data_IF_199295786577
#
_entry.id   IF_199295786577
#
_cell.length_a   1.000
_cell.length_b   1.000
_cell.length_c   1.000
_cell.angle_alpha   90.00
_cell.angle_beta   90.00
_cell.angle_gamma   90.00
#
_symmetry.space_group_name_H-M   'P 1'
#
loop_
_entity.id
_entity.type
_entity.pdbx_description
1 polymer ?
#
# COMPACT_ATOMS: atom_id res chain seq x y z
N UNK A 1 18.73 -22.40 20.79
CA UNK A 1 19.05 -21.36 19.83
C UNK A 1 18.62 -21.47 18.52
N UNK A 2 18.06 -20.50 18.17
CA UNK A 2 17.53 -20.02 16.76
C UNK A 2 17.90 -18.53 16.74
N UNK A 3 18.62 -17.89 15.90
CA UNK A 3 18.26 -16.69 16.30
C UNK A 3 17.65 -16.33 15.03
N UNK A 4 16.74 -15.50 15.47
CA UNK A 4 15.61 -14.87 14.87
C UNK A 4 16.38 -13.84 13.69
N UNK A 5 16.58 -14.32 12.28
CA UNK A 5 17.32 -13.45 11.33
C UNK A 5 16.58 -11.98 11.55
N UNK A 6 16.71 -11.02 12.21
CA UNK A 6 17.26 -9.58 11.94
C UNK A 6 16.13 -9.21 10.08
N UNK A 7 15.30 -9.46 10.09
CA UNK A 7 14.07 -8.96 8.75
C UNK A 7 14.81 -7.79 8.34
N UNK A 8 15.92 -7.67 7.28
CA UNK A 8 17.00 -6.61 6.57
C UNK A 8 16.23 -6.54 5.58
N UNK A 9 15.09 -5.12 5.68
CA UNK A 9 14.51 -4.59 4.49
C UNK A 9 15.09 -4.42 3.49
N UNK A 10 16.72 -4.34 3.09
CA UNK A 10 17.28 -4.27 2.04
C UNK A 10 17.31 -5.40 0.86
N UNK A 11 17.07 -6.44 1.04
CA UNK A 11 17.42 -7.67 0.16
C UNK A 11 16.01 -8.15 -0.34
N UNK A 12 15.35 -7.45 -1.64
CA UNK A 12 14.56 -7.47 -2.00
C UNK A 12 14.98 -8.54 -3.44
N UNK A 13 14.66 -9.45 -3.67
CA UNK A 13 14.99 -10.74 -4.79
C UNK A 13 14.01 -9.85 -5.98
N UNK A 14 14.47 -9.50 -6.91
CA UNK A 14 14.14 -9.04 -8.46
C UNK A 14 13.42 -10.17 -8.72
N UNK A 15 12.13 -10.74 -8.55
CA UNK A 15 11.00 -11.73 -9.28
C UNK A 15 11.30 -11.56 -10.58
N UNK A 16 11.49 -12.02 -11.74
CA UNK A 16 11.47 -12.12 -12.96
C UNK A 16 10.13 -11.73 -13.52
N UNK A 17 9.05 -11.47 -12.83
CA UNK A 17 7.48 -11.48 -13.54
C UNK A 17 7.15 -9.96 -14.22
N UNK A 18 7.80 -9.65 -14.97
CA UNK A 18 7.54 -8.86 -16.88
C UNK A 18 6.34 -9.38 -17.54
N UNK A 19 5.53 -8.47 -17.33
CA UNK A 19 4.57 -8.38 -18.35
C UNK A 19 4.54 -7.37 -19.39
N UNK A 20 4.47 -8.17 -20.38
CA UNK A 20 4.87 -6.67 -21.72
C UNK A 20 3.14 -6.11 -22.28
N UNK A 21 3.39 -4.98 -21.89
CA UNK A 21 2.13 -3.69 -22.11
C UNK A 21 2.25 -3.35 -23.20
N UNK A 22 1.13 -3.14 -24.30
CA UNK A 22 1.67 -2.12 -25.04
C UNK A 22 0.80 -0.57 -24.75
N UNK A 23 1.48 0.29 -25.20
CA UNK A 23 1.07 1.90 -24.69
C UNK A 23 -0.06 2.12 -25.30
N UNK A 24 -1.51 2.32 -25.96
CA UNK A 24 -2.19 2.78 -26.56
C UNK A 24 -4.05 2.29 -25.74
N UNK A 25 -3.61 4.18 -25.53
CA UNK A 25 -5.23 4.19 -24.24
C UNK A 25 -6.41 3.31 -24.03
N UNK A 26 -6.16 2.20 -24.13
CA UNK A 26 -7.00 0.93 -23.88
C UNK A 26 -6.09 -0.38 -23.80
N UNK A 27 -6.27 -0.72 -22.54
CA UNK A 27 -6.76 -1.84 -21.44
C UNK A 27 -5.59 -3.01 -23.01
N UNK A 28 -4.43 -3.06 -21.75
CA UNK A 28 -4.23 -4.77 -21.65
C UNK A 28 -4.09 -6.22 -22.45
N UNK A 29 -4.26 -5.62 -23.56
CA UNK A 29 -4.56 -6.79 -24.48
C UNK A 29 -2.85 -6.46 -25.58
N UNK A 30 -2.61 -7.71 -25.61
CA UNK A 30 -1.16 -8.09 -25.94
C UNK A 30 -1.48 -8.82 -27.59
N UNK A 31 -2.64 -8.55 -28.17
CA UNK A 31 -2.86 -8.51 -29.41
C UNK A 31 -2.71 -7.38 -30.29
N UNK A 32 -2.87 -6.17 -29.68
CA UNK A 32 -2.62 -4.89 -30.32
C UNK A 32 -1.75 -4.07 -30.04
N UNK A 33 -0.65 -5.40 -29.42
CA UNK A 33 0.88 -5.07 -29.96
C UNK A 33 1.62 -5.34 -31.11
N UNK A 34 1.99 -4.00 -31.97
CA UNK A 34 2.40 -4.05 -32.80
C UNK A 34 3.91 -2.87 -33.27
N UNK A 35 4.26 -3.27 -34.46
CA UNK A 35 5.48 -2.61 -34.78
C UNK A 35 5.24 -0.75 -34.56
N UNK A 36 4.02 -0.61 -34.29
CA UNK A 36 4.17 0.93 -33.92
C UNK A 36 3.71 1.39 -32.48
N UNK A 37 3.21 0.29 -31.88
CA UNK A 37 2.91 0.59 -30.66
C UNK A 37 4.23 -0.05 -29.75
N UNK A 38 4.54 0.81 -28.90
CA UNK A 38 5.51 1.03 -27.88
C UNK A 38 5.06 -0.20 -26.52
N UNK A 39 5.65 -0.99 -26.76
CA UNK A 39 5.70 -2.25 -25.84
C UNK A 39 6.25 -1.58 -24.62
N UNK A 40 5.94 -1.87 -23.14
CA UNK A 40 6.48 -1.32 -22.14
C UNK A 40 6.97 -2.98 -21.19
N UNK A 41 7.82 -2.80 -20.37
CA UNK A 41 7.40 -4.17 -19.26
C UNK A 41 7.47 -3.46 -17.83
N UNK A 42 6.28 -4.10 -17.48
CA UNK A 42 5.74 -3.99 -16.26
C UNK A 42 6.05 -4.77 -15.25
N UNK A 43 6.79 -4.69 -14.00
CA UNK A 43 6.58 -5.56 -13.07
C UNK A 43 5.06 -6.04 -12.43
N UNK A 44 4.71 -7.23 -12.26
CA UNK A 44 3.76 -7.66 -11.61
C UNK A 44 3.57 -7.70 -9.90
N UNK A 45 2.92 -7.21 -9.56
CA UNK A 45 3.17 -7.43 -7.89
C UNK A 45 1.65 -8.27 -7.75
N UNK A 46 2.03 -9.23 -6.50
CA UNK A 46 1.13 -9.69 -5.38
C UNK A 46 0.79 -8.26 -4.49
N UNK A 47 0.33 -7.44 -4.17
CA UNK A 47 0.10 -6.15 -3.23
C UNK A 47 -0.49 -6.85 -2.04
N UNK A 48 0.51 -5.79 -1.04
CA UNK A 48 0.13 -5.96 0.67
C UNK A 48 -1.87 -4.98 0.51
N UNK A 49 -3.03 -5.82 0.88
CA UNK A 49 -3.63 -5.88 1.08
C UNK A 49 -4.40 -5.26 2.61
N UNK A 50 -3.37 -5.22 3.71
CA UNK A 50 -3.45 -5.39 5.08
C UNK A 50 -4.50 -5.97 5.58
N UNK A 51 -4.89 -7.51 4.77
CA UNK A 51 -6.00 -8.02 5.16
C UNK A 51 -7.23 -7.67 4.82
N UNK A 52 -7.76 -6.37 4.71
CA UNK A 52 -8.86 -5.92 5.21
C UNK A 52 -9.81 -6.13 4.06
N UNK A 53 -11.11 -6.34 4.44
CA UNK A 53 -11.95 -6.92 2.87
C UNK A 53 -12.36 -5.83 2.30
N UNK A 54 -13.59 -6.17 1.39
CA UNK A 54 -14.62 -4.54 0.26
C UNK A 54 -15.03 -3.77 1.43
N UNK A 55 -15.66 -4.46 2.14
CA UNK A 55 -16.32 -3.03 3.21
C UNK A 55 -15.44 -2.21 4.07
N UNK A 56 -14.29 -2.66 4.11
CA UNK A 56 -13.30 -1.65 4.85
C UNK A 56 -12.79 -1.21 3.96
N UNK A 57 -12.32 -2.04 3.02
CA UNK A 57 -11.96 -0.71 1.74
C UNK A 57 -11.99 0.17 1.18
N UNK A 58 -14.02 0.35 1.40
CA UNK A 58 -14.89 1.52 0.48
C UNK A 58 -15.33 2.24 1.98
N UNK A 59 -14.96 1.96 2.73
CA UNK A 59 -15.55 2.74 4.19
C UNK A 59 -13.85 3.63 4.34
N UNK A 60 -12.69 2.92 3.96
CA UNK A 60 -11.22 3.66 4.03
C UNK A 60 -11.51 5.13 2.57
N UNK A 61 -11.48 4.83 1.89
CA UNK A 61 -12.24 5.01 0.57
C UNK A 61 -13.29 6.32 0.08
N UNK A 62 -14.72 6.01 0.79
CA UNK A 62 -15.07 7.11 1.68
C UNK A 62 -14.97 8.41 2.01
N UNK A 63 -14.17 7.97 3.43
CA UNK A 63 -14.01 8.44 4.52
C UNK A 63 -12.58 9.32 4.56
N UNK A 64 -11.77 9.13 4.24
CA UNK A 64 -9.85 9.56 3.63
C UNK A 64 -9.81 8.84 2.57
N UNK A 65 -10.28 9.63 1.25
CA UNK A 65 -10.28 9.14 -0.53
C UNK A 65 -8.47 9.35 -0.17
N UNK A 66 -7.92 10.34 -0.01
CA UNK A 66 -6.14 10.17 0.02
C UNK A 66 -5.46 9.37 0.82
N UNK A 67 -6.14 8.44 1.86
CA UNK A 67 -5.36 7.54 3.09
C UNK A 67 -6.01 6.05 2.01
N UNK A 68 -6.79 6.09 1.48
CA UNK A 68 -7.36 4.95 0.90
C UNK A 68 -5.82 4.75 -0.76
N UNK A 69 -5.67 5.83 -1.02
CA UNK A 69 -4.88 5.68 -2.52
C UNK A 69 -3.68 5.67 -2.42
N UNK A 70 -2.93 6.24 -0.55
CA UNK A 70 -1.80 5.89 -0.32
C UNK A 70 -1.84 4.51 0.07
N UNK A 71 -2.51 3.89 0.82
CA UNK A 71 -2.52 2.47 1.29
C UNK A 71 -2.51 1.49 -0.04
N UNK A 72 -2.95 1.74 -1.38
CA UNK A 72 -2.97 1.11 -2.29
C UNK A 72 -1.87 1.10 -2.94
N UNK A 73 -1.15 2.28 -3.17
CA UNK A 73 0.73 2.41 -3.49
C UNK A 73 1.33 1.84 -2.67
N UNK A 74 1.16 1.97 -1.30
CA UNK A 74 2.20 1.39 -0.79
C UNK A 74 2.07 -0.02 -0.80
N UNK A 75 0.71 -0.66 -1.10
CA UNK A 75 0.63 -1.89 -1.43
C UNK A 75 1.57 -2.86 -2.44
N UNK A 76 1.34 -1.85 -3.35
CA UNK A 76 2.14 -2.14 -4.74
C UNK A 76 3.49 -2.18 -4.77
N UNK A 77 3.95 -1.16 -3.82
CA UNK A 77 5.28 -1.61 -3.29
C UNK A 77 5.97 -2.78 -2.61
N UNK A 78 5.36 -3.10 -2.22
CA UNK A 78 5.42 -4.65 -1.99
C UNK A 78 5.21 -6.09 -2.50
N UNK A 79 5.57 -7.17 -3.45
CA UNK A 79 5.35 -7.85 -3.62
C UNK A 79 5.27 -9.31 -2.70
N UNK A 80 3.71 -9.60 -2.26
CA UNK A 80 4.00 -10.25 -1.35
C UNK A 80 4.10 -11.83 -1.51
N UNK A 81 4.74 -12.16 -2.74
CA UNK A 81 5.44 -13.77 -3.18
C UNK A 81 6.86 -13.86 -2.73
N UNK A 82 7.54 -12.67 -2.30
CA UNK A 82 8.78 -12.54 -2.01
C UNK A 82 8.62 -13.16 -0.31
N UNK A 83 7.77 -13.43 0.21
CA UNK A 83 7.49 -14.07 1.14
C UNK A 83 7.34 -15.53 1.75
N UNK A 84 7.53 -15.67 2.58
CA UNK A 84 6.90 -17.50 2.48
C UNK A 84 5.37 -17.53 3.49
N UNK A 85 4.88 -18.36 2.65
CA UNK A 85 3.33 -18.54 3.44
C UNK A 85 3.63 -18.82 4.97
N UNK A 86 4.77 -19.10 5.88
CA UNK A 86 4.66 -19.03 7.52
C UNK A 86 5.22 -17.83 7.84
N UNK A 87 5.37 -16.68 6.75
CA UNK A 87 5.26 -15.17 6.89
C UNK A 87 4.47 -14.30 6.71
N UNK A 88 3.63 -14.84 6.06
CA UNK A 88 2.57 -13.86 5.71
C UNK A 88 1.14 -14.38 6.64
N UNK A 89 1.46 -15.71 7.35
CA UNK A 89 0.72 -15.56 8.42
C UNK A 89 0.88 -15.27 9.91
N UNK A 90 2.15 -14.63 9.90
CA UNK A 90 2.55 -13.80 11.43
C UNK A 90 1.74 -12.72 12.00
N UNK A 91 1.09 -12.49 12.81
CA UNK A 91 0.63 -10.99 13.13
C UNK A 91 1.91 -9.68 13.08
N UNK A 92 3.01 -10.81 13.28
CA UNK A 92 4.02 -9.79 13.44
C UNK A 92 4.68 -9.12 12.15
N UNK A 93 4.55 -10.05 11.67
CA UNK A 93 4.76 -9.63 9.87
C UNK A 93 3.58 -8.27 9.55
N UNK A 94 1.87 -8.59 9.79
CA UNK A 94 1.00 -7.95 9.25
C UNK A 94 1.06 -6.40 10.45
N UNK A 95 1.70 -6.47 11.89
CA UNK A 95 2.07 -5.50 12.73
C UNK A 95 3.04 -4.39 12.14
N UNK A 96 4.21 -4.96 11.33
CA UNK A 96 5.34 -4.44 10.89
C UNK A 96 4.71 -3.29 9.41
N UNK A 97 3.87 -4.05 9.08
CA UNK A 97 3.34 -3.48 7.54
C UNK A 97 2.26 -2.40 7.67
N UNK A 98 1.70 -2.38 8.77
CA UNK A 98 0.95 -1.18 9.40
C UNK A 98 1.72 0.07 10.01
N UNK A 99 2.48 -0.64 10.97
CA UNK A 99 3.64 0.31 11.55
C UNK A 99 4.28 1.03 10.53
N UNK A 100 4.75 0.62 9.70
CA UNK A 100 5.40 0.89 7.97
C UNK A 100 4.68 1.58 7.11
N UNK A 101 3.28 1.49 7.20
CA UNK A 101 1.96 2.36 6.57
C UNK A 101 2.27 3.51 6.65
N UNK A 102 1.79 3.56 8.32
CA UNK A 102 2.02 4.85 9.29
C UNK A 102 3.18 5.86 8.64
N UNK A 103 4.50 5.48 9.11
CA UNK A 103 5.83 6.12 8.91
C UNK A 103 5.29 6.85 7.14
N UNK A 104 4.87 5.62 6.49
CA UNK A 104 4.58 6.27 4.77
C UNK A 104 3.70 7.74 4.49
N UNK A 105 2.79 7.46 5.46
CA UNK A 105 1.94 8.64 5.27
C UNK A 105 2.24 9.61 5.78
N UNK A 106 2.88 9.63 7.19
CA UNK A 106 4.29 11.01 7.80
C UNK A 106 4.45 11.51 6.61
N UNK A 107 5.55 10.86 5.95
CA UNK A 107 6.07 11.04 4.95
C UNK A 107 5.66 11.89 3.82
N UNK A 108 4.68 11.13 3.24
CA UNK A 108 3.91 11.77 2.32
C UNK A 108 2.64 12.30 2.18
N UNK A 109 2.35 12.65 3.21
CA UNK A 109 1.29 13.58 3.63
C UNK A 109 1.31 15.14 3.20
N UNK A 110 2.55 16.05 3.76
CA UNK A 110 2.73 16.98 3.26
C UNK A 110 3.84 17.30 2.18
N UNK A 111 4.86 17.06 2.52
CA UNK A 111 6.27 16.75 1.61
C UNK A 111 6.14 16.79 -0.01
N UNK A 112 4.98 15.43 -0.06
CA UNK A 112 5.68 15.21 -1.51
C UNK A 112 3.76 15.12 -1.93
N UNK A 113 2.91 15.41 -0.97
CA UNK A 113 1.81 15.22 -1.27
C UNK A 113 1.21 15.74 -2.46
N UNK A 114 1.49 16.84 -3.05
CA UNK A 114 1.49 17.07 -4.45
C UNK A 114 1.79 16.59 -5.48
N UNK A 115 3.01 15.57 -5.34
CA UNK A 115 3.68 15.04 -6.38
C UNK A 115 3.18 13.90 -6.19
N UNK A 116 2.49 13.33 -5.18
CA UNK A 116 1.93 12.01 -5.10
C UNK A 116 0.59 12.50 -5.61
N UNK A 117 0.00 13.42 -5.77
CA UNK A 117 -1.54 13.79 -6.40
C UNK A 117 -1.27 13.51 -7.78
N UNK A 118 0.07 14.18 -8.35
CA UNK A 118 0.20 13.77 -9.55
C UNK A 118 0.78 12.52 -10.11
N UNK A 119 1.69 11.79 -9.32
CA UNK A 119 1.99 10.91 -9.05
C UNK A 119 0.74 9.71 -9.75
N UNK A 120 -0.21 9.43 -8.67
CA UNK A 120 -1.45 8.46 -8.68
C UNK A 120 -2.58 9.10 -10.26
N UNK A 121 -1.92 10.26 -10.35
CA UNK A 121 -2.85 10.78 -12.02
C UNK A 121 -1.94 9.92 -13.25
N UNK A 122 -0.90 9.86 -13.17
CA UNK A 122 -0.20 9.34 -14.50
C UNK A 122 -0.74 7.76 -14.76
N UNK A 123 -0.55 7.53 -16.16
CA UNK A 123 -1.09 6.81 -17.27
C UNK A 123 -0.14 5.38 -16.45
N UNK A 124 0.94 5.40 -16.05
CA UNK A 124 1.54 4.97 -15.69
C UNK A 124 1.61 4.13 -14.51
N UNK A 125 0.67 4.53 -14.08
CA UNK A 125 0.10 4.31 -12.58
C UNK A 125 -1.13 3.23 -12.67
N UNK A 126 -2.02 4.31 -13.68
CA UNK A 126 -3.16 3.04 -14.08
C UNK A 126 -2.80 1.82 -14.57
N UNK A 127 -1.59 1.77 -15.65
CA UNK A 127 -1.44 0.33 -16.29
C UNK A 127 -1.06 -0.09 -14.94
N UNK A 128 0.10 -0.05 -14.21
CA UNK A 128 0.41 -0.48 -12.64
C UNK A 128 -0.70 -1.35 -12.23
N UNK A 129 -1.79 -0.78 -12.13
CA UNK A 129 -3.05 -0.67 -11.03
C UNK A 129 -3.45 -1.89 -11.92
N UNK A 130 -3.97 -1.62 -12.90
CA UNK A 130 -4.64 -2.20 -13.94
C UNK A 130 -4.14 -3.72 -14.44
N UNK A 131 -2.81 -3.91 -14.47
CA UNK A 131 -1.85 -5.49 -14.22
C UNK A 131 -2.13 -6.20 -13.02
N UNK A 132 -1.86 -5.69 -11.78
CA UNK A 132 -2.15 -5.56 -10.51
C UNK A 132 -3.20 -6.04 -9.93
N UNK A 133 -4.59 -5.44 -10.82
CA UNK A 133 -5.92 -5.72 -10.21
C UNK A 133 -6.04 -7.43 -10.44
N UNK A 134 -5.56 -8.35 -11.24
CA UNK A 134 -5.61 -9.42 -11.37
C UNK A 134 -5.33 -10.00 -9.98
N UNK A 135 -3.86 -9.62 -9.32
CA UNK A 135 -3.15 -10.25 -8.56
C UNK A 135 -3.86 -9.31 -6.93
N UNK A 136 -4.70 -8.33 -6.79
CA UNK A 136 -5.20 -8.12 -5.54
C UNK A 136 -6.22 -9.15 -5.13
N UNK A 137 -6.76 -9.99 -5.81
CA UNK A 137 -7.81 -11.36 -5.90
C UNK A 137 -8.88 -10.67 -6.18
N UNK A 138 -9.61 -11.62 -7.11
CA UNK A 138 -11.02 -11.82 -7.26
C UNK A 138 -11.99 -11.11 -6.39
N UNK A 139 -11.52 -11.22 -4.80
CA UNK A 139 -12.57 -10.16 -3.72
C UNK A 139 -12.39 -8.78 -3.60
N UNK A 140 -11.26 -8.33 -3.80
CA UNK A 140 -11.13 -7.13 -3.71
C UNK A 140 -10.87 -6.11 -4.85
N UNK A 141 -11.89 -5.25 -5.13
CA UNK A 141 -11.98 -4.34 -6.50
C UNK A 141 -11.52 -3.07 -5.87
N UNK A 142 -9.94 -3.24 -5.94
CA UNK A 142 -9.12 -1.79 -5.99
C UNK A 142 -9.04 -1.49 -6.52
N UNK A 143 -9.55 0.33 -6.39
CA UNK A 143 -9.71 0.76 -7.72
C UNK A 143 -9.17 2.53 -7.09
N UNK A 144 -8.43 3.22 -7.65
CA UNK A 144 -8.27 4.88 -6.79
C UNK A 144 -9.76 5.93 -6.73
N UNK A 145 -9.61 6.83 -5.66
CA UNK A 145 -10.41 6.99 -5.32
C UNK A 145 -11.11 8.01 -6.39
N UNK A 146 -11.82 8.51 -7.00
CA UNK A 146 -12.46 9.24 -7.79
C UNK A 146 -12.94 10.93 -7.40
N UNK A 147 -11.65 11.40 -6.11
CA UNK A 147 -11.95 12.36 -5.26
C UNK A 147 -11.83 13.51 -6.00
N UNK A 148 -12.05 14.67 -5.85
CA UNK A 148 -10.97 15.67 -6.67
C UNK A 148 -10.12 16.16 -5.79
N UNK A 149 -9.15 16.84 -6.75
CA UNK A 149 -7.46 17.38 -5.84
C UNK A 149 -7.84 18.44 -4.93
N UNK A 150 -8.99 19.31 -4.71
CA UNK A 150 -8.95 19.89 -3.41
C UNK A 150 -9.30 19.08 -2.22
N UNK A 151 -9.83 18.23 -2.16
CA UNK A 151 -10.33 17.04 -1.34
C UNK A 151 -9.57 15.94 -1.15
N UNK A 152 -8.24 15.68 -1.73
CA UNK A 152 -7.05 15.02 -1.69
C UNK A 152 -6.08 15.90 -0.89
N UNK A 153 -6.12 17.21 -1.33
CA UNK A 153 -4.96 18.25 -0.84
C UNK A 153 -5.67 17.81 0.62
N UNK A 154 -6.78 18.23 0.98
CA UNK A 154 -7.43 18.67 2.31
C UNK A 154 -7.15 17.37 3.12
N UNK A 155 -7.75 16.10 2.40
CA UNK A 155 -7.00 15.24 3.58
C UNK A 155 -5.38 15.09 3.40
N UNK A 156 -4.65 14.97 2.92
CA UNK A 156 -2.95 15.07 3.48
C UNK A 156 -2.98 15.77 4.44
N UNK A 157 -3.41 17.15 4.12
CA UNK A 157 -3.12 17.99 5.45
C UNK A 157 -3.74 17.36 6.65
N UNK A 158 -5.12 17.08 6.49
CA UNK A 158 -5.60 16.58 7.68
C UNK A 158 -4.92 15.48 8.04
N UNK A 159 -3.72 14.17 7.30
CA UNK A 159 -3.25 12.98 7.68
C UNK A 159 -2.01 13.63 8.65
N UNK A 160 -1.64 14.96 8.02
CA UNK A 160 0.18 15.33 8.43
C UNK A 160 -0.43 16.07 9.66
N UNK A 161 -1.54 16.31 10.61
CA UNK A 161 -1.96 17.12 11.29
C UNK A 161 -2.53 16.32 12.69
N UNK A 162 -2.84 14.61 12.13
CA UNK A 162 -2.81 13.65 12.52
C UNK A 162 -1.58 12.81 12.96
N UNK A 163 -0.70 13.40 12.59
CA UNK A 163 0.86 12.13 12.36
C UNK A 163 0.68 10.82 11.98
N UNK A 164 -0.01 10.74 10.89
CA UNK A 164 -0.64 9.14 10.05
C UNK A 164 -2.16 8.99 9.59
N UNK A 165 -2.50 7.84 9.43
CA UNK A 165 -3.70 7.47 9.25
C UNK A 165 -4.74 7.84 10.11
N UNK A 166 -5.62 7.65 9.78
CA UNK A 166 -7.19 7.56 10.52
C UNK A 166 -7.63 6.70 10.88
N UNK A 167 -7.86 5.65 9.73
CA UNK A 167 -8.81 4.25 9.74
C UNK A 167 -7.90 3.17 9.20
N UNK A 168 -6.21 3.28 8.91
CA UNK A 168 -5.59 2.33 8.72
C UNK A 168 -4.80 1.86 9.87
N UNK A 169 -4.84 1.48 10.76
CA UNK A 169 -4.42 1.62 12.43
C UNK A 169 -4.90 0.54 12.93
N UNK A 170 -4.42 1.15 14.14
CA UNK A 170 -4.41 -0.06 15.34
C UNK A 170 -5.74 -0.71 15.41
N UNK A 171 -6.80 0.40 15.71
CA UNK A 171 -7.79 -0.25 15.17
C UNK A 171 -8.56 -1.12 14.24
N UNK A 172 -8.13 -0.87 12.89
CA UNK A 172 -8.63 -1.60 11.90
C UNK A 172 -7.83 -3.20 11.69
N UNK A 173 -6.47 -2.83 12.51
CA UNK A 173 -6.09 -4.29 13.04
C UNK A 173 -6.32 -5.48 14.03
N UNK A 174 -6.62 -4.67 14.90
CA UNK A 174 -7.42 -5.47 15.33
C UNK A 174 -9.35 -5.46 15.34
N UNK A 175 -9.67 -4.92 14.17
CA UNK A 175 -11.05 -5.22 13.29
C UNK A 175 -10.27 -6.86 12.89
N UNK A 176 -9.44 -7.01 12.56
CA UNK A 176 -9.28 -8.00 11.06
C UNK A 176 -8.84 -9.04 12.13
N UNK A 177 -7.56 -9.12 12.55
CA UNK A 177 -6.91 -9.62 13.50
C UNK A 177 -7.27 -10.24 14.60
N UNK A 178 -8.58 -9.56 15.39
CA UNK A 178 -9.04 -10.09 16.96
C UNK A 178 -8.16 -9.42 17.58
N UNK A 179 -6.79 -9.11 17.71
CA UNK A 179 -6.03 -8.87 18.69
C UNK A 179 -5.71 -7.10 17.88
N UNK A 180 -4.57 -6.48 19.17
CA UNK A 180 -3.82 -5.53 18.92
C UNK A 180 -2.54 -5.81 18.47
N UNK A 181 -1.63 -4.98 17.84
CA UNK A 181 -0.29 -4.87 17.58
C UNK A 181 0.65 -5.69 18.26
N UNK A 182 1.33 -6.22 17.80
CA UNK A 182 2.36 -7.22 18.57
C UNK A 182 3.43 -6.41 19.00
N UNK A 183 3.82 -6.55 20.42
CA UNK A 183 4.35 -5.79 20.89
C UNK A 183 5.66 -5.71 20.72
N UNK A 184 6.78 -6.86 20.30
CA UNK A 184 7.78 -6.81 20.28
C UNK A 184 8.26 -5.93 18.94
N UNK A 185 7.09 -5.92 18.01
CA UNK A 185 7.80 -5.64 16.55
C UNK A 185 6.96 -3.80 16.89
N UNK A 186 6.17 -3.72 17.64
CA UNK A 186 6.11 -2.69 17.40
C UNK A 186 6.91 -1.55 18.93
N UNK A 187 7.60 -2.53 19.85
CA UNK A 187 8.52 -1.62 20.50
C UNK A 187 10.27 -1.43 19.53
N UNK A 188 10.30 -2.53 18.59
CA UNK A 188 11.08 -2.29 17.87
C UNK A 188 11.05 -1.06 17.07
N UNK A 189 10.04 -0.98 16.65
CA UNK A 189 9.49 0.17 15.64
C UNK A 189 10.09 1.29 15.97
N UNK A 190 9.66 1.77 17.92
CA UNK A 190 9.39 2.97 18.27
C UNK A 190 10.90 3.21 18.26
N UNK A 191 12.22 2.09 18.84
CA UNK A 191 13.18 1.72 19.51
C UNK A 191 14.38 2.19 18.08
N UNK A 192 14.01 1.45 17.36
CA UNK A 192 14.93 1.31 15.99
C UNK A 192 14.46 2.52 14.78
N UNK A 193 13.45 2.49 14.89
CA UNK A 193 12.76 3.39 13.64
C UNK A 193 12.05 4.69 13.69
N UNK A 194 12.55 5.62 15.03
CA UNK A 194 11.32 6.46 15.36
C UNK A 194 10.13 6.87 15.29
N UNK A 195 9.54 5.40 15.58
CA UNK A 195 8.29 5.44 15.21
C UNK A 195 7.62 5.99 15.93
N UNK A 196 6.58 7.23 15.61
CA UNK A 196 5.81 7.77 16.27
C UNK A 196 4.02 7.79 15.93
N UNK A 197 3.17 7.21 16.86
CA UNK A 197 1.76 7.11 16.71
C UNK A 197 1.04 8.06 15.93
N UNK A 198 -0.25 8.02 15.42
CA UNK A 198 -1.21 9.10 15.16
C UNK A 198 -1.38 9.62 16.47
N UNK A 199 -1.78 11.30 16.42
CA UNK A 199 -2.55 11.96 17.11
C UNK A 199 -3.48 11.08 17.55
N UNK A 200 -4.41 10.70 16.89
CA UNK A 200 -5.81 9.66 17.50
C UNK A 200 -5.83 8.78 18.06
N UNK A 201 -4.35 8.31 17.95
CA UNK A 201 -4.40 6.74 18.88
C UNK A 201 -4.10 7.02 19.87
N UNK A 202 -4.49 6.57 21.25
CA UNK A 202 -4.93 6.92 22.54
C UNK A 202 -5.57 8.18 23.13
N UNK A 203 -7.11 8.52 22.72
CA UNK A 203 -7.52 8.63 23.53
C UNK A 203 -9.36 7.97 23.32
#
# INVERSE_FOLDING_TARGET
>A
MSQDKVFSPTLIPSLDNKVKVCHSDELLDPLLCNSIVKVLNYHTTVPYTFMMDQMQWDTVKQKVPFEHDLAIRFGLEYDMRQFSPEVLERYSFHTMMYLKFTMYVQKHSLNEGGKFILELAKDSFAARMAISKRNFGEVVDLSLSNASKPVLTGNAIALERNNGPFHIDENMYKSIFGRPYDQATRSLFIQQYQYEPPVKSFR
#
